data_IF_526980005700
#
_entry.id   IF_526980005700
#
_cell.length_a   1.000
_cell.length_b   1.000
_cell.length_c   1.000
_cell.angle_alpha   90.00
_cell.angle_beta   90.00
_cell.angle_gamma   90.00
#
_symmetry.space_group_name_H-M   'P 1'
#
loop_
_entity.id
_entity.type
_entity.pdbx_description
1 polymer ?
#
# COMPACT_ATOMS: atom_id res chain seq x y z
N UNK A 1 -2.33 -14.33 -8.03
CA UNK A 1 -1.93 -13.09 -8.58
C UNK A 1 -1.70 -12.21 -7.48
N UNK A 2 -0.68 -11.14 -6.91
CA UNK A 2 -0.74 -9.76 -6.18
C UNK A 2 -0.45 -8.22 -7.19
N UNK A 3 -0.96 -7.28 -6.89
CA UNK A 3 -1.12 -6.42 -7.68
C UNK A 3 -1.26 -5.43 -6.82
N UNK A 4 0.03 -4.40 -6.40
CA UNK A 4 -0.23 -3.43 -5.17
C UNK A 4 0.71 -2.46 -5.96
N UNK A 5 0.52 -1.01 -5.34
CA UNK A 5 1.35 0.43 -5.30
C UNK A 5 2.55 0.44 -4.66
N UNK A 6 3.72 0.99 -5.40
CA UNK A 6 4.39 0.78 -4.12
C UNK A 6 4.57 2.19 -3.50
N UNK A 7 3.86 3.39 -3.59
CA UNK A 7 3.62 4.65 -3.52
C UNK A 7 2.67 4.59 -1.81
N UNK A 8 1.89 3.57 -1.46
CA UNK A 8 1.29 3.98 0.04
C UNK A 8 2.36 3.86 1.08
N UNK A 9 1.63 2.49 1.63
CA UNK A 9 1.88 1.81 2.90
C UNK A 9 4.03 2.27 2.72
N UNK A 10 4.55 1.79 1.21
CA UNK A 10 6.06 1.22 1.06
C UNK A 10 6.86 2.58 1.04
N UNK A 11 5.48 3.79 0.91
CA UNK A 11 6.47 5.04 0.67
C UNK A 11 7.74 5.22 -0.06
N UNK A 12 7.45 4.62 -1.75
CA UNK A 12 8.28 4.49 -2.78
C UNK A 12 7.59 4.83 -4.06
N UNK A 13 7.64 4.25 -5.46
CA UNK A 13 7.58 4.85 -6.58
C UNK A 13 7.36 3.71 -7.36
N UNK A 14 6.24 3.70 -8.29
CA UNK A 14 5.77 2.55 -9.08
C UNK A 14 4.77 1.84 -8.47
N UNK A 15 5.16 0.25 -8.70
CA UNK A 15 3.60 -0.58 -8.71
C UNK A 15 4.62 -2.07 -9.23
N UNK A 16 4.17 -3.17 -9.12
CA UNK A 16 4.12 -4.56 -9.15
C UNK A 16 3.16 -5.63 -9.60
N UNK A 17 3.60 -6.47 -9.89
CA UNK A 17 2.61 -7.42 -9.97
C UNK A 17 3.28 -8.77 -9.71
N UNK A 18 3.31 -9.93 -8.55
CA UNK A 18 3.44 -10.90 -8.46
C UNK A 18 2.96 -12.09 -8.78
N UNK A 19 2.99 -12.88 -9.80
CA UNK A 19 2.59 -14.06 -10.28
C UNK A 19 3.27 -15.49 -10.43
N UNK A 20 2.42 -16.36 -10.86
CA UNK A 20 3.08 -17.19 -11.80
C UNK A 20 3.64 -16.63 -13.14
N UNK A 21 4.94 -17.49 -13.34
CA UNK A 21 6.29 -16.89 -14.58
C UNK A 21 5.32 -16.81 -15.83
N UNK A 22 4.47 -17.54 -15.99
CA UNK A 22 3.26 -17.71 -17.07
C UNK A 22 2.50 -16.64 -17.74
N UNK A 23 1.87 -16.03 -16.08
CA UNK A 23 1.19 -14.45 -16.35
C UNK A 23 2.22 -13.68 -16.40
N UNK A 24 3.20 -13.30 -15.42
CA UNK A 24 4.04 -12.45 -15.59
C UNK A 24 4.98 -12.64 -17.33
N UNK A 25 5.01 -13.31 -17.69
CA UNK A 25 5.31 -13.51 -19.40
C UNK A 25 4.51 -13.23 -20.16
N UNK A 26 3.23 -13.66 -19.49
CA UNK A 26 1.97 -12.88 -20.62
C UNK A 26 1.73 -11.61 -20.49
N UNK A 27 1.95 -10.80 -19.06
CA UNK A 27 1.60 -9.77 -19.15
C UNK A 27 2.88 -8.81 -19.63
N UNK A 28 4.28 -8.92 -19.37
CA UNK A 28 5.13 -8.26 -20.10
C UNK A 28 4.75 -8.33 -21.62
N UNK A 29 4.46 -9.41 -22.75
CA UNK A 29 4.14 -9.34 -24.09
C UNK A 29 3.36 -9.04 -24.38
N UNK A 30 2.17 -8.45 -23.54
CA UNK A 30 0.31 -8.37 -23.76
C UNK A 30 0.60 -6.81 -23.79
N UNK A 31 0.83 -6.25 -22.28
CA UNK A 31 0.33 -4.92 -21.47
C UNK A 31 0.83 -4.01 -22.13
N UNK A 32 0.15 -3.07 -22.92
CA UNK A 32 -0.16 -2.03 -23.68
C UNK A 32 0.59 -0.75 -22.71
N UNK A 33 0.40 -0.27 -21.60
CA UNK A 33 0.99 0.10 -20.26
C UNK A 33 2.37 -0.20 -19.87
N UNK A 34 2.73 -1.44 -20.16
CA UNK A 34 3.98 -1.56 -19.78
C UNK A 34 4.82 -1.93 -21.26
N UNK A 35 4.42 -2.35 -21.92
CA UNK A 35 5.50 -2.03 -22.95
C UNK A 35 5.53 -0.77 -24.03
N UNK A 36 4.69 0.42 -23.98
CA UNK A 36 5.17 1.88 -24.17
C UNK A 36 4.82 2.52 -23.02
N UNK A 37 5.83 2.54 -22.08
CA UNK A 37 5.97 3.28 -21.17
C UNK A 37 7.56 2.56 -20.87
N UNK A 38 8.27 4.09 -20.35
CA UNK A 38 9.54 3.95 -20.29
C UNK A 38 9.61 3.27 -18.78
N UNK A 39 11.14 2.53 -18.65
CA UNK A 39 10.95 1.93 -17.22
C UNK A 39 11.51 2.86 -16.00
N UNK A 40 10.97 2.21 -14.88
CA UNK A 40 11.84 3.40 -13.84
C UNK A 40 13.33 3.36 -14.25
N UNK A 41 13.71 4.71 -13.55
CA UNK A 41 14.94 5.57 -13.31
C UNK A 41 15.31 4.30 -11.74
N UNK A 42 16.38 4.05 -12.18
CA UNK A 42 17.23 2.88 -11.50
C UNK A 42 17.11 2.99 -10.04
N UNK A 43 17.38 4.43 -9.64
CA UNK A 43 17.23 4.53 -8.02
C UNK A 43 15.94 4.75 -7.31
N UNK A 44 14.89 4.53 -8.39
CA UNK A 44 13.79 4.36 -7.43
C UNK A 44 13.77 2.96 -7.97
N UNK A 45 13.88 2.39 -8.25
CA UNK A 45 14.13 0.46 -8.04
C UNK A 45 14.73 0.65 -7.00
N UNK A 46 15.67 0.95 -6.72
CA UNK A 46 16.91 0.24 -5.79
C UNK A 46 16.30 1.12 -4.21
N UNK A 47 16.07 2.04 -4.25
CA UNK A 47 14.96 2.76 -2.75
C UNK A 47 13.68 2.12 -2.49
N UNK A 48 12.78 1.31 -3.83
CA UNK A 48 11.63 0.80 -3.22
C UNK A 48 12.56 -0.82 -3.27
N UNK A 49 13.12 -1.10 -3.17
CA UNK A 49 13.98 -2.70 -2.82
C UNK A 49 14.47 -2.65 -0.92
N UNK A 50 15.33 -1.31 -0.75
CA UNK A 50 15.64 -1.13 0.83
C UNK A 50 14.43 -0.83 1.51
N UNK A 51 12.93 -0.71 0.86
CA UNK A 51 12.22 -0.59 1.74
C UNK A 51 11.27 -1.54 1.70
N UNK A 52 11.81 -2.75 0.40
CA UNK A 52 10.60 -3.69 0.83
C UNK A 52 11.37 -5.02 1.87
N UNK A 53 12.81 -4.88 1.97
CA UNK A 53 14.11 -5.27 2.82
C UNK A 53 13.52 -5.28 4.34
N UNK A 54 13.04 -3.48 4.40
CA UNK A 54 13.62 -2.95 6.02
C UNK A 54 12.62 -3.80 7.00
N UNK A 55 12.74 -3.66 8.08
CA UNK A 55 11.91 -3.82 8.87
C UNK A 55 11.13 -3.05 9.15
N UNK A 56 9.55 -3.01 9.74
CA UNK A 56 9.01 -2.17 9.32
C UNK A 56 7.58 -2.30 11.00
N UNK A 57 8.19 -3.55 11.59
CA UNK A 57 7.50 -4.08 12.20
C UNK A 57 7.49 -3.14 13.84
N UNK A 58 7.78 -2.48 14.19
CA UNK A 58 8.07 -1.34 15.12
C UNK A 58 6.67 0.04 14.82
N UNK A 59 6.90 0.17 13.29
CA UNK A 59 6.28 1.24 12.62
C UNK A 59 5.00 0.46 12.43
N UNK A 60 4.46 -1.07 11.96
CA UNK A 60 3.38 -1.37 12.16
C UNK A 60 2.61 -1.37 13.66
N UNK A 61 3.15 -1.58 14.44
CA UNK A 61 3.03 -1.72 16.13
C UNK A 61 2.62 -0.32 16.73
N UNK A 62 3.13 0.58 16.19
CA UNK A 62 2.56 2.03 16.46
C UNK A 62 1.81 2.83 15.52
N UNK A 63 1.39 2.49 14.89
CA UNK A 63 0.41 2.91 13.59
C UNK A 63 -0.86 2.35 14.48
N UNK A 64 -1.05 0.92 14.93
CA UNK A 64 -2.15 0.43 15.19
C UNK A 64 -2.46 0.35 16.81
N UNK A 65 -1.38 1.36 17.08
CA UNK A 65 -1.93 1.80 18.83
C UNK A 65 -2.65 3.19 18.77
N UNK A 66 -1.87 4.09 17.54
CA UNK A 66 -2.54 5.41 16.89
C UNK A 66 -4.24 5.33 16.47
N UNK A 67 -4.31 4.03 15.81
CA UNK A 67 -5.69 3.55 15.61
C UNK A 67 -6.60 3.24 16.63
N UNK A 68 -6.08 2.77 17.20
CA UNK A 68 -7.19 2.88 18.65
C UNK A 68 -7.33 3.43 19.94
N UNK A 69 -6.19 4.45 19.94
CA UNK A 69 -6.38 5.88 20.42
C UNK A 69 -7.34 7.00 19.80
N UNK A 70 -7.50 6.67 18.90
CA UNK A 70 -8.05 8.01 17.91
C UNK A 70 -10.02 7.11 17.60
N UNK A 71 -9.68 6.03 17.63
CA UNK A 71 -11.08 5.18 17.36
C UNK A 71 -11.81 5.36 18.64
N UNK A 72 -11.02 4.82 19.94
CA UNK A 72 -11.69 5.46 21.11
C UNK A 72 -12.38 6.59 21.68
N UNK A 73 -11.25 7.77 21.44
CA UNK A 73 -11.60 9.35 20.89
C UNK A 73 -12.82 9.56 20.47
N UNK A 74 -12.98 9.02 19.25
CA UNK A 74 -13.70 9.82 18.43
C UNK A 74 -15.29 8.45 18.73
N UNK A 75 -14.89 7.64 19.20
CA UNK A 75 -16.14 6.97 20.11
C UNK A 75 -16.90 7.66 21.16
N UNK A 76 -15.82 7.51 22.11
CA UNK A 76 -16.71 9.25 23.10
C UNK A 76 -17.15 10.52 22.88
N UNK A 77 -17.06 10.42 21.82
CA UNK A 77 -17.84 11.39 21.22
C UNK A 77 -19.08 11.34 20.46
N UNK A 78 -19.20 10.12 20.14
CA UNK A 78 -20.67 10.02 19.79
C UNK A 78 -20.59 9.15 18.35
N UNK A 79 -19.42 9.38 17.84
CA UNK A 79 -19.13 9.00 16.01
C UNK A 79 -18.67 7.54 16.44
N UNK A 80 -19.72 6.94 15.42
CA UNK A 80 -19.96 5.55 15.58
C UNK A 80 -18.30 4.97 14.01
N UNK A 81 -17.43 4.07 14.70
CA UNK A 81 -16.81 3.95 13.75
C UNK A 81 -16.84 2.35 14.31
N UNK A 82 -17.18 1.89 12.86
CA UNK A 82 -17.17 0.43 11.74
C UNK A 82 -15.79 0.52 11.06
N UNK A 83 -14.61 0.65 11.37
CA UNK A 83 -13.32 0.01 10.75
C UNK A 83 -12.64 -0.69 11.40
N UNK A 84 -12.26 -1.31 10.77
CA UNK A 84 -11.03 -2.90 10.99
C UNK A 84 -9.79 -2.35 10.63
N UNK A 85 -9.67 -1.19 9.68
CA UNK A 85 -8.52 -1.02 8.95
C UNK A 85 -7.92 0.34 10.08
N UNK A 86 -6.43 0.31 9.20
CA UNK A 86 -5.59 2.51 9.30
C UNK A 86 -6.99 2.80 8.84
N UNK A 87 -7.48 2.77 8.38
CA UNK A 87 -8.48 4.08 7.11
C UNK A 87 -9.71 4.18 8.09
N UNK A 88 -10.53 5.40 8.53
CA UNK A 88 -11.13 5.67 9.39
C UNK A 88 -12.05 6.20 8.55
N UNK A 89 -12.98 5.94 7.85
CA UNK A 89 -14.14 6.77 6.94
C UNK A 89 -15.45 7.41 7.99
N UNK A 90 -15.61 9.14 7.62
CA UNK A 90 -16.58 9.42 8.03
C UNK A 90 -18.18 9.18 7.71
N UNK A 91 -18.34 7.99 8.62
CA UNK A 91 -20.19 7.58 7.78
C UNK A 91 -21.16 8.82 8.24
N UNK A 92 -20.93 9.65 9.23
CA UNK A 92 -21.72 10.88 9.28
C UNK A 92 -21.83 12.22 8.00
N UNK A 93 -21.46 11.73 7.47
CA UNK A 93 -21.40 13.00 6.15
C UNK A 93 -22.89 12.64 5.23
N UNK A 94 -23.99 13.23 5.62
CA UNK A 94 -25.18 13.89 4.53
C UNK A 94 -25.06 14.87 3.96
#
# INVERSE_FOLDING_TARGET
MYISSLSKGLGAFGGYVASKKEVVELAVNTSRPFIYTSALPNFLVQAALDKISSNREQKRIKLWKNIHMIQRGLESLGYKIDSQSQIIPDNNWK
#
